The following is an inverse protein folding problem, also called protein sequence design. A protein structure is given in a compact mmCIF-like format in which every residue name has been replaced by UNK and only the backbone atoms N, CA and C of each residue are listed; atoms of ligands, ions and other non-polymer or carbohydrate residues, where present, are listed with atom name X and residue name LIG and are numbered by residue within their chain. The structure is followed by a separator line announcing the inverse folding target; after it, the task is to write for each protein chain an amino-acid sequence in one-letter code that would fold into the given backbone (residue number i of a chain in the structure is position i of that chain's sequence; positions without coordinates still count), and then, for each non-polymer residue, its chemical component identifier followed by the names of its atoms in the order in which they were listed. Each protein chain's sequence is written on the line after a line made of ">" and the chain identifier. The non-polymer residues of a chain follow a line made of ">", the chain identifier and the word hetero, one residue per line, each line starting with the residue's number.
data_IF_031085165994
#
_entry.id   IF_031085165994
#
_cell.length_a   1.000
_cell.length_b   1.000
_cell.length_c   1.000
_cell.angle_alpha   90.00
_cell.angle_beta   90.00
_cell.angle_gamma   90.00
#
_symmetry.space_group_name_H-M   'P 1'
#
loop_
_entity.id
_entity.type
_entity.pdbx_description
1 polymer ?
#
# COMPACT_ATOMS: atom_id res chain seq x y z
N UNK A 1 9.74 -2.22 -8.41
CA UNK A 1 9.81 -3.68 -8.16
C UNK A 1 8.29 -4.23 -8.13
N UNK A 2 8.21 -4.87 -9.46
CA UNK A 2 6.54 -5.96 -9.39
C UNK A 2 6.43 -7.10 -8.89
N UNK A 3 5.71 -6.98 -7.61
CA UNK A 3 5.62 -8.28 -6.02
C UNK A 3 4.40 -9.05 -6.20
N UNK A 4 4.35 -10.24 -6.02
CA UNK A 4 3.17 -10.89 -6.09
C UNK A 4 3.48 -11.80 -4.61
N UNK A 5 2.31 -11.32 -3.94
CA UNK A 5 2.08 -11.97 -2.71
C UNK A 5 0.90 -13.64 -2.55
N UNK A 6 1.53 -14.64 -2.47
CA UNK A 6 0.90 -16.09 -2.45
C UNK A 6 1.01 -16.71 -1.47
N UNK A 7 -0.65 -17.52 -1.37
CA UNK A 7 -0.89 -18.46 -0.59
C UNK A 7 -1.81 -18.99 -0.78
N UNK A 8 -1.94 -20.45 0.14
CA UNK A 8 -2.57 -21.38 -0.16
C UNK A 8 -3.31 -22.31 1.30
N UNK A 9 -5.29 -22.22 1.29
CA UNK A 9 -5.78 -23.21 2.41
C UNK A 9 -6.38 -23.98 1.42
N UNK A 10 -6.66 -25.00 2.72
CA UNK A 10 -7.97 -26.20 1.98
C UNK A 10 -9.12 -25.70 2.94
N UNK A 11 -10.11 -26.18 2.98
CA UNK A 11 -11.62 -25.94 3.55
C UNK A 11 -11.68 -26.38 4.97
N UNK A 12 -10.30 -27.55 5.01
CA UNK A 12 -10.35 -27.96 6.67
C UNK A 12 -9.41 -26.95 8.10
N UNK A 13 -8.92 -26.25 7.05
CA UNK A 13 -8.43 -24.93 7.51
C UNK A 13 -9.19 -23.94 7.42
N UNK A 14 -9.86 -23.22 7.12
CA UNK A 14 -10.87 -22.27 6.73
C UNK A 14 -10.44 -21.11 7.41
N UNK A 15 -11.40 -22.05 8.71
CA UNK A 15 -11.86 -21.08 9.82
C UNK A 15 -10.83 -20.05 10.14
N UNK A 16 -9.23 -20.22 10.67
CA UNK A 16 -8.16 -20.02 11.02
C UNK A 16 -7.25 -18.70 9.64
N UNK A 17 -7.20 -19.37 8.65
CA UNK A 17 -7.09 -18.92 7.41
C UNK A 17 -6.83 -17.92 6.98
N UNK A 18 -8.82 -17.88 6.78
CA UNK A 18 -8.91 -16.89 6.31
C UNK A 18 -8.75 -15.37 7.42
N UNK A 19 -8.49 -15.68 8.43
CA UNK A 19 -7.98 -13.96 9.42
C UNK A 19 -6.56 -13.77 8.52
N UNK A 20 -6.14 -15.01 8.74
CA UNK A 20 -4.45 -14.43 7.88
C UNK A 20 -4.60 -13.88 6.42
N UNK A 21 -5.55 -14.38 5.71
CA UNK A 21 -5.64 -13.94 4.22
C UNK A 21 -6.10 -12.39 4.15
N UNK A 22 -6.98 -11.62 5.42
CA UNK A 22 -7.48 -10.61 5.71
C UNK A 22 -6.25 -9.62 6.33
N UNK A 23 -5.68 -10.40 7.10
CA UNK A 23 -3.98 -9.80 7.01
C UNK A 23 -3.15 -9.48 6.08
N UNK A 24 -3.45 -10.32 4.96
CA UNK A 24 -2.17 -10.27 4.15
C UNK A 24 -2.86 -9.23 2.76
N UNK A 25 -4.39 -9.19 2.89
CA UNK A 25 -5.04 -8.31 2.13
C UNK A 25 -4.69 -7.10 2.40
N UNK A 26 -4.83 -6.53 3.76
CA UNK A 26 -4.52 -5.45 4.23
C UNK A 26 -2.85 -4.77 4.19
N UNK A 27 -1.82 -5.89 4.57
CA UNK A 27 -0.30 -5.41 4.16
C UNK A 27 -0.34 -4.99 2.34
N UNK A 28 -0.78 -6.27 1.79
CA UNK A 28 -0.97 -6.03 0.21
C UNK A 28 -1.37 -4.22 0.02
N UNK A 29 -2.79 -4.43 -0.04
CA UNK A 29 -3.42 -3.51 -0.42
C UNK A 29 -2.75 -1.92 0.59
N UNK A 30 -2.25 -1.86 1.33
CA UNK A 30 -1.29 -0.67 2.04
C UNK A 30 -0.15 -0.52 1.38
N UNK A 31 0.64 -1.91 0.71
CA UNK A 31 2.08 -1.62 0.23
C UNK A 31 1.97 -1.88 -1.66
N UNK A 32 0.71 -2.07 -2.07
CA UNK A 32 0.58 -2.01 -3.58
C UNK A 32 0.78 -3.59 -4.20
N UNK A 33 0.94 -4.54 -3.61
CA UNK A 33 1.34 -5.88 -3.91
C UNK A 33 -0.35 -6.59 -4.14
N UNK A 34 0.21 -7.21 -5.39
CA UNK A 34 -0.86 -8.25 -5.06
C UNK A 34 -0.86 -9.32 -4.89
N UNK A 35 -2.13 -9.76 -4.44
CA UNK A 35 -2.40 -10.42 -3.52
C UNK A 35 -3.45 -11.93 -4.47
N UNK A 36 -2.91 -13.08 -4.15
CA UNK A 36 -3.87 -14.58 -4.97
C UNK A 36 -3.58 -15.45 -3.49
N UNK A 37 -5.03 -15.79 -3.44
CA UNK A 37 -5.14 -16.70 -2.40
C UNK A 37 -5.93 -17.96 -3.25
N UNK A 38 -5.73 -19.19 -3.04
CA UNK A 38 -6.40 -20.71 -3.29
C UNK A 38 -6.95 -20.87 -2.28
N UNK A 39 -7.87 -21.20 -2.42
CA UNK A 39 -8.92 -22.23 -1.53
C UNK A 39 -9.22 -23.33 -1.45
N UNK A 40 -8.23 -23.75 -2.49
CA UNK A 40 -8.30 -25.18 -2.26
C UNK A 40 -6.79 -26.15 -2.98
N UNK A 41 -6.52 -27.59 -2.95
CA UNK A 41 -5.79 -28.43 -3.43
C UNK A 41 -5.68 -27.70 -4.51
N UNK A 42 -4.56 -27.65 -5.28
CA UNK A 42 -4.70 -27.84 -7.15
C UNK A 42 -4.92 -29.45 -7.68
N UNK A 43 -4.62 -29.90 -7.02
CA UNK A 43 -4.37 -31.48 -7.18
C UNK A 43 -5.51 -32.85 -6.42
N UNK A 44 -6.34 -33.20 -7.26
CA UNK A 44 -7.30 -34.11 -5.74
C UNK A 44 -5.86 -34.87 -5.31
N UNK A 45 -6.37 -35.24 -3.64
CA UNK A 45 -5.78 -35.84 -2.77
C UNK A 45 -4.56 -35.53 -2.70
N UNK A 46 -3.83 -34.18 -2.88
CA UNK A 46 -2.71 -33.47 -2.60
C UNK A 46 -2.95 -32.56 -1.22
N UNK A 47 -1.98 -32.88 -0.22
CA UNK A 47 -2.09 -31.74 0.59
C UNK A 47 -1.98 -30.24 0.31
N UNK A 48 -2.34 -29.45 0.62
CA UNK A 48 -2.60 -27.87 0.27
C UNK A 48 -1.07 -27.55 0.46
N UNK A 49 -0.04 -27.71 1.27
CA UNK A 49 1.75 -27.42 1.60
C UNK A 49 2.14 -27.79 0.42
N UNK A 50 2.02 -29.18 -0.07
CA UNK A 50 2.43 -29.53 -1.50
C UNK A 50 2.61 -28.89 -2.62
N UNK A 51 1.23 -28.01 -2.94
CA UNK A 51 1.04 -27.25 -4.01
C UNK A 51 1.77 -26.08 -4.21
N UNK A 52 2.69 -25.55 -3.09
CA UNK A 52 3.84 -24.21 -2.66
C UNK A 52 4.75 -24.16 -4.00
N UNK A 53 4.68 -25.04 -5.09
CA UNK A 53 5.92 -24.84 -6.14
C UNK A 53 5.07 -24.33 -7.52
N UNK A 54 3.54 -25.14 -7.58
CA UNK A 54 2.64 -24.83 -8.34
C UNK A 54 1.93 -23.27 -8.35
N UNK A 55 1.69 -23.11 -7.02
CA UNK A 55 1.08 -21.53 -6.56
C UNK A 55 2.32 -20.59 -7.01
N UNK A 56 3.56 -20.80 -7.10
CA UNK A 56 4.68 -19.82 -7.06
C UNK A 56 4.82 -19.59 -8.96
N UNK A 57 4.85 -21.18 -9.40
CA UNK A 57 5.01 -21.14 -10.72
C UNK A 57 3.64 -20.42 -11.40
N UNK A 58 2.48 -20.26 -11.03
CA UNK A 58 1.77 -19.57 -11.73
C UNK A 58 1.80 -18.29 -12.24
N UNK A 59 2.24 -17.48 -11.39
CA UNK A 59 2.66 -16.16 -11.55
C UNK A 59 3.79 -15.42 -11.11
N UNK A 60 5.12 -16.49 -11.05
CA UNK A 60 6.70 -16.09 -11.15
C UNK A 60 6.90 -15.19 -12.70
N UNK A 61 5.94 -15.50 -13.81
CA UNK A 61 6.23 -14.40 -15.06
C UNK A 61 6.01 -13.41 -15.09
N UNK A 62 4.78 -13.02 -14.39
CA UNK A 62 4.05 -11.79 -14.84
C UNK A 62 4.79 -10.64 -13.20
N UNK A 63 5.77 -11.19 -12.55
CA UNK A 63 6.79 -10.61 -11.49
C UNK A 63 7.91 -10.76 -11.26
N UNK A 64 8.40 -9.92 -10.75
CA UNK A 64 10.04 -9.75 -10.50
C UNK A 64 10.22 -10.54 -9.70
N UNK A 65 9.24 -10.63 -8.41
CA UNK A 65 9.01 -11.45 -7.26
C UNK A 65 7.89 -12.01 -7.01
N UNK A 66 8.06 -13.33 -6.50
CA UNK A 66 6.74 -14.02 -5.74
C UNK A 66 7.09 -14.36 -4.64
N UNK A 67 6.20 -14.04 -3.69
CA UNK A 67 6.01 -14.31 -2.27
C UNK A 67 5.24 -15.53 -1.86
N UNK A 68 5.51 -16.45 -1.04
CA UNK A 68 4.98 -17.39 -0.48
C UNK A 68 4.88 -17.30 1.15
N UNK A 69 3.52 -16.98 1.72
CA UNK A 69 2.98 -16.71 2.98
C UNK A 69 2.69 -18.41 3.54
N UNK A 70 2.56 -19.06 4.36
CA UNK A 70 1.83 -20.42 4.92
C UNK A 70 0.23 -19.51 5.57
N UNK A 71 -0.62 -19.80 5.77
CA UNK A 71 -2.09 -19.56 6.00
C UNK A 71 -2.06 -19.51 7.48
N UNK A 72 -1.07 -20.16 8.27
CA UNK A 72 -1.01 -19.85 9.58
C UNK A 72 -0.04 -18.83 10.06
N UNK A 73 0.45 -17.66 9.03
CA UNK A 73 1.22 -16.85 9.34
C UNK A 73 0.19 -15.47 9.69
N UNK A 74 0.83 -14.83 10.48
CA UNK A 74 0.12 -13.08 10.66
C UNK A 74 1.17 -12.17 10.55
N UNK A 75 1.04 -11.07 9.69
CA UNK A 75 2.27 -9.66 9.33
C UNK A 75 1.84 -8.83 10.95
N UNK A 76 3.01 -8.66 11.74
CA UNK A 76 3.28 -7.78 12.59
C UNK A 76 3.41 -6.15 12.02
N UNK A 77 4.43 -6.46 11.24
CA UNK A 77 4.97 -4.65 11.17
C UNK A 77 4.52 -4.77 9.45
N UNK A 78 3.14 -4.10 9.50
CA UNK A 78 2.86 -3.56 8.20
C UNK A 78 3.23 -2.24 7.15
N UNK A 79 4.35 -2.17 7.99
CA UNK A 79 4.76 -0.72 7.38
C UNK A 79 5.86 -0.84 6.74
N UNK A 80 6.70 -2.07 7.13
CA UNK A 80 7.94 -2.76 6.54
C UNK A 80 7.76 -3.32 5.42
N UNK A 81 8.49 -2.88 4.53
CA UNK A 81 7.96 -3.37 2.39
C UNK A 81 9.31 -4.54 2.50
N UNK A 82 8.95 -5.37 1.10
CA UNK A 82 8.89 -6.46 0.89
C UNK A 82 10.26 -5.78 0.16
N UNK A 83 10.49 -4.88 -0.14
CA UNK A 83 11.71 -4.17 -0.44
C UNK A 83 12.66 -4.28 0.24
N UNK A 84 12.55 -3.74 1.54
CA UNK A 84 13.54 -3.60 2.63
C UNK A 84 13.96 -4.97 3.29
N UNK A 85 13.00 -6.13 2.54
CA UNK A 85 13.69 -7.68 2.86
C UNK A 85 14.60 -8.32 1.73
N UNK A 86 14.05 -7.42 0.47
CA UNK A 86 14.78 -8.01 -0.93
C UNK A 86 16.10 -7.62 -1.12
N UNK A 87 16.38 -5.85 -1.38
CA UNK A 87 17.20 -5.35 -1.80
C UNK A 87 18.17 -5.67 -1.20
N UNK A 88 18.82 -5.50 0.32
CA UNK A 88 19.94 -6.27 0.59
C UNK A 88 20.43 -7.64 0.00
N UNK A 89 19.81 -7.97 -0.45
CA UNK A 89 19.71 -9.64 -1.20
C UNK A 89 19.23 -9.49 -2.54
N UNK A 90 19.45 -8.63 -3.36
CA UNK A 90 18.62 -8.75 -4.47
C UNK A 90 19.68 -9.55 -5.34
N UNK A 91 20.71 -10.29 -5.70
CA UNK A 91 21.45 -11.04 -5.79
C UNK A 91 21.42 -12.35 -5.77
N UNK A 92 20.61 -12.27 -4.81
CA UNK A 92 20.25 -14.11 -4.38
C UNK A 92 18.83 -14.42 -5.39
N UNK A 93 18.59 -15.70 -5.33
CA UNK A 93 17.80 -16.24 -6.38
C UNK A 93 16.55 -16.35 -5.39
N UNK A 94 17.02 -16.99 -4.36
CA UNK A 94 16.04 -17.22 -3.50
C UNK A 94 15.88 -16.06 -2.04
N UNK A 95 15.02 -16.02 -1.01
CA UNK A 95 15.00 -15.51 0.19
C UNK A 95 14.22 -16.47 1.21
N UNK A 96 14.88 -17.22 2.46
CA UNK A 96 13.65 -18.04 3.51
C UNK A 96 14.62 -17.26 4.61
N UNK A 97 13.81 -18.04 5.86
CA UNK A 97 14.19 -18.15 6.71
C UNK A 97 15.15 -19.43 7.58
N UNK A 98 16.34 -18.80 8.40
CA UNK A 98 16.70 -20.48 9.37
C UNK A 98 15.14 -20.66 9.99
N UNK A 99 15.31 -21.67 10.37
CA UNK A 99 14.22 -23.06 11.16
C UNK A 99 14.92 -22.73 12.98
N UNK A 100 14.28 -22.18 13.45
CA UNK A 100 14.40 -22.12 15.29
C UNK A 100 14.19 -23.97 15.46
N UNK A 101 13.79 -24.62 15.20
CA UNK A 101 13.27 -26.13 15.25
C UNK A 101 14.69 -27.03 14.88
N UNK A 102 15.78 -26.64 14.62
CA UNK A 102 16.92 -27.26 13.71
C UNK A 102 16.95 -27.95 12.38
N UNK A 103 16.23 -26.94 11.77
CA UNK A 103 16.23 -27.60 10.57
C UNK A 103 16.89 -27.23 9.22
N UNK A 104 17.64 -26.85 8.20
CA UNK A 104 18.35 -25.75 7.64
C UNK A 104 17.41 -24.92 7.14
N UNK A 105 16.68 -24.35 7.03
CA UNK A 105 15.17 -23.60 6.50
C UNK A 105 13.69 -23.77 7.07
N UNK A 106 13.35 -22.67 6.96
CA UNK A 106 11.87 -22.63 7.58
C UNK A 106 11.31 -22.13 6.19
N UNK A 107 9.91 -22.87 5.36
CA UNK A 107 9.64 -22.82 4.22
C UNK A 107 8.01 -22.16 4.68
N UNK A 108 7.70 -21.39 5.06
CA UNK A 108 6.49 -20.92 6.14
C UNK A 108 6.13 -19.42 5.45
N UNK A 109 7.60 -18.88 5.47
CA UNK A 109 7.89 -17.54 4.63
C UNK A 109 8.97 -17.93 3.35
N UNK A 110 8.85 -17.72 2.17
CA UNK A 110 9.80 -17.58 1.05
C UNK A 110 9.49 -16.63 0.04
N UNK A 111 10.59 -16.06 -0.57
CA UNK A 111 11.15 -14.86 -1.64
C UNK A 111 11.38 -15.43 -2.51
N UNK A 112 10.98 -16.10 -4.06
CA UNK A 112 11.10 -15.69 -5.18
C UNK A 112 11.90 -15.13 -5.98
N UNK A 113 13.26 -15.18 -6.64
CA UNK A 113 13.02 -14.18 -8.09
C UNK A 113 12.80 -14.53 -9.42
N UNK A 114 12.60 -14.10 -9.91
CA UNK A 114 12.04 -14.66 -11.33
C UNK A 114 13.21 -14.50 -12.44
N UNK A 115 13.90 -15.66 -12.29
CA UNK A 115 14.90 -15.91 -12.75
C UNK A 115 14.42 -17.63 -13.58
N UNK A 116 15.44 -18.04 -15.20
CA UNK A 116 15.06 -19.10 -15.63
C UNK A 116 15.57 -20.17 -14.46
N UNK A 117 16.28 -20.39 -14.00
CA UNK A 117 17.02 -21.30 -12.98
C UNK A 117 15.83 -21.13 -11.86
N UNK A 118 15.27 -20.35 -10.89
CA UNK A 118 14.09 -20.72 -9.89
C UNK A 118 12.90 -21.25 -10.64
N UNK A 119 12.39 -20.98 -11.62
CA UNK A 119 11.61 -21.60 -12.67
C UNK A 119 11.35 -23.05 -12.86
N UNK A 120 12.92 -23.28 -13.34
CA UNK A 120 13.10 -24.87 -13.57
C UNK A 120 13.34 -25.51 -12.33
N UNK A 121 13.76 -24.74 -11.31
CA UNK A 121 13.82 -25.57 -9.99
C UNK A 121 12.26 -25.72 -9.53
N UNK A 122 11.28 -24.71 -9.26
CA UNK A 122 10.17 -24.83 -8.86
C UNK A 122 9.05 -25.79 -9.67
N UNK A 123 9.66 -25.94 -10.97
CA UNK A 123 9.26 -27.22 -12.29
C UNK A 123 9.44 -28.30 -11.87
N UNK A 124 10.75 -28.64 -11.26
CA UNK A 124 11.47 -29.94 -11.04
C UNK A 124 10.42 -29.98 -10.03
N UNK A 125 10.82 -29.50 -9.11
CA UNK A 125 9.94 -29.33 -7.52
C UNK A 125 8.50 -30.10 -7.71
N UNK A 126 7.48 -29.68 -8.47
CA UNK A 126 6.19 -29.63 -8.42
C UNK A 126 6.39 -31.53 -9.15
N UNK A 127 6.60 -31.96 -10.05
CA UNK A 127 6.85 -32.86 -11.19
C UNK A 127 7.45 -34.19 -10.17
N UNK A 128 8.26 -33.91 -9.16
CA UNK A 128 8.95 -35.15 -8.37
C UNK A 128 8.18 -34.97 -6.82
N UNK A 129 7.16 -34.32 -6.41
CA UNK A 129 7.31 -34.68 -5.64
C UNK A 129 5.67 -35.70 -4.63
N UNK A 130 5.57 -36.10 -5.86
CA UNK A 130 4.66 -37.49 -5.68
C UNK A 130 4.80 -38.36 -5.67
N UNK A 131 6.14 -38.82 -5.81
CA UNK A 131 6.90 -39.42 -5.23
C UNK A 131 7.27 -39.84 -3.73
N UNK A 132 6.89 -38.65 -3.21
CA UNK A 132 7.67 -38.09 -1.63
C UNK A 132 6.26 -38.13 -0.52
N UNK A 133 4.90 -37.73 -1.37
CA UNK A 133 3.56 -38.05 -0.45
C UNK A 133 3.56 -39.01 0.34
N UNK A 134 3.94 -39.97 0.11
CA UNK A 134 3.59 -40.90 1.30
C UNK A 134 4.83 -41.79 2.03
N UNK A 135 5.59 -40.86 2.30
CA UNK A 135 6.98 -41.06 3.18
C UNK A 135 6.65 -40.19 4.47
N UNK A 136 5.86 -40.01 4.84
CA UNK A 136 6.11 -39.45 6.28
C UNK A 136 6.80 -37.69 6.65
N UNK A 137 7.18 -37.49 5.36
CA UNK A 137 8.22 -36.03 5.69
C UNK A 137 7.26 -35.49 4.66
N UNK A 138 7.07 -34.21 5.47
CA UNK A 138 6.44 -32.64 5.09
C UNK A 138 7.11 -32.13 4.15
N UNK A 139 6.27 -31.60 3.44
CA UNK A 139 7.16 -30.47 2.45
C UNK A 139 8.11 -29.78 2.61
N UNK A 140 8.50 -28.97 4.01
CA UNK A 140 9.89 -28.27 4.22
C UNK A 140 10.71 -29.55 4.32
N UNK A 141 10.91 -30.69 4.83
CA UNK A 141 12.02 -31.97 4.68
C UNK A 141 12.39 -31.96 3.21
N UNK A 142 11.06 -32.39 2.42
CA UNK A 142 11.30 -32.35 1.45
C UNK A 142 11.62 -31.21 0.27
N UNK A 143 11.59 -30.13 0.59
CA UNK A 143 12.33 -28.70 -0.30
C UNK A 143 13.65 -28.93 0.07
N UNK A 144 13.90 -29.09 1.66
CA UNK A 144 15.77 -28.99 1.77
C UNK A 144 16.81 -30.24 1.48
N UNK A 145 16.25 -31.36 1.37
CA UNK A 145 16.70 -32.49 1.28
C UNK A 145 16.96 -32.42 -0.72
N UNK A 146 15.70 -31.96 -1.25
CA UNK A 146 15.70 -31.24 -2.65
C UNK A 146 17.25 -30.47 -3.17
N UNK A 147 17.18 -29.29 -2.39
CA UNK A 147 18.13 -28.49 -2.11
C UNK A 147 19.62 -28.73 -2.47
N UNK A 148 20.05 -29.93 -1.39
CA UNK A 148 21.01 -30.60 -1.07
C UNK A 148 21.50 -31.57 -2.33
N UNK A 149 20.43 -32.63 -2.90
CA UNK A 149 20.32 -33.05 -3.62
C UNK A 149 20.90 -32.44 -5.26
N UNK A 150 20.55 -31.28 -5.37
CA UNK A 150 21.15 -30.18 -6.47
C UNK A 150 21.95 -29.66 -6.50
N UNK A 151 22.89 -29.69 -5.20
CA UNK A 151 23.73 -28.75 -4.46
C UNK A 151 23.52 -27.34 -4.43
N UNK A 152 22.40 -26.56 -4.68
CA UNK A 152 22.31 -25.60 -4.16
C UNK A 152 22.53 -24.88 -3.87
N UNK A 153 24.03 -24.08 -3.91
CA UNK A 153 25.13 -23.33 -3.42
C UNK A 153 24.07 -22.48 -2.18
N UNK A 154 24.72 -22.21 -1.23
CA UNK A 154 24.41 -21.07 -0.29
C UNK A 154 24.88 -19.67 -0.89
N UNK A 155 25.60 -19.51 -2.12
CA UNK A 155 25.58 -18.46 -2.35
C UNK A 155 24.51 -17.79 -3.61
N UNK A 156 23.58 -18.42 -3.52
CA UNK A 156 22.06 -18.82 -4.71
C UNK A 156 20.80 -18.08 -3.43
N UNK A 157 21.54 -18.42 -2.20
CA UNK A 157 20.01 -17.68 -1.24
C UNK A 157 20.56 -17.11 -0.01
N UNK A 158 19.59 -16.73 0.37
CA UNK A 158 19.78 -15.58 1.51
C UNK A 158 18.78 -16.54 2.94
N UNK A 159 19.40 -16.41 4.00
CA UNK A 159 18.36 -16.75 4.72
C UNK A 159 18.52 -16.15 6.10
N UNK A 160 17.69 -15.27 6.35
CA UNK A 160 17.41 -14.21 7.26
C UNK A 160 17.19 -15.18 8.72
N UNK A 161 17.48 -14.92 10.04
CA UNK A 161 16.92 -15.03 11.42
C UNK A 161 15.42 -15.11 11.27
N UNK A 162 14.75 -16.55 11.76
CA UNK A 162 13.88 -16.76 11.70
C UNK A 162 12.78 -15.57 12.32
N UNK A 163 13.68 -15.12 14.12
CA UNK A 163 12.98 -14.45 14.44
C UNK A 163 12.51 -12.83 14.15
N UNK A 164 13.70 -12.70 12.77
CA UNK A 164 13.28 -11.41 12.18
C UNK A 164 12.36 -11.13 11.38
N UNK A 165 12.02 -12.41 10.40
CA UNK A 165 10.79 -12.25 9.47
C UNK A 165 10.06 -13.36 9.70
N UNK A 166 10.08 -14.28 10.05
CA UNK A 166 8.98 -15.03 10.84
C UNK A 166 8.64 -15.99 11.42
N UNK A 167 8.69 -15.26 13.32
CA UNK A 167 9.01 -15.89 14.26
C UNK A 167 7.76 -16.66 14.76
N UNK A 168 8.26 -17.73 15.07
CA UNK A 168 7.33 -18.48 16.01
C UNK A 168 7.17 -18.04 17.14
N UNK A 169 5.13 -17.99 17.45
CA UNK A 169 5.12 -17.22 18.61
C UNK A 169 5.69 -16.82 19.77
N UNK A 170 6.44 -17.99 20.21
CA UNK A 170 7.13 -17.82 21.56
C UNK A 170 8.46 -16.80 21.35
N UNK A 171 8.88 -16.63 20.07
CA UNK A 171 10.27 -15.99 19.84
C UNK A 171 9.64 -14.75 19.51
N UNK A 172 8.96 -14.49 19.04
CA UNK A 172 8.48 -13.35 18.46
C UNK A 172 9.09 -11.91 19.17
N UNK A 173 9.52 -10.63 18.64
CA UNK A 173 9.81 -9.67 19.64
C UNK A 173 9.74 -8.37 18.63
N UNK A 174 10.07 -7.49 18.71
CA UNK A 174 9.47 -5.83 18.24
C UNK A 174 10.07 -5.77 16.80
N UNK A 175 11.31 -6.49 16.60
CA UNK A 175 11.78 -6.48 15.26
C UNK A 175 11.42 -7.34 14.44
N UNK A 176 9.96 -8.52 14.74
CA UNK A 176 9.83 -9.27 14.02
C UNK A 176 8.61 -8.57 12.83
N UNK A 177 8.99 -9.40 11.72
CA UNK A 177 7.89 -8.44 10.43
C UNK A 177 6.91 -9.58 10.59
N UNK A 178 6.85 -11.14 10.67
CA UNK A 178 5.64 -11.50 10.79
C UNK A 178 5.92 -12.65 12.00
N UNK A 179 4.62 -13.11 12.28
CA UNK A 179 4.36 -14.53 13.26
C UNK A 179 3.82 -15.67 12.37
N UNK A 180 4.69 -17.00 12.92
CA UNK A 180 4.30 -17.90 12.28
C UNK A 180 3.47 -18.64 13.48
N UNK A 181 2.53 -19.54 13.58
CA UNK A 181 1.50 -19.81 14.34
C UNK A 181 2.22 -21.63 14.20
N UNK A 182 2.87 -21.73 13.94
CA UNK A 182 3.43 -23.30 13.73
C UNK A 182 3.28 -24.26 15.26
N UNK A 183 2.78 -25.29 14.91
CA UNK A 183 3.20 -26.00 16.14
C UNK A 183 1.99 -25.81 17.23
N UNK A 184 0.98 -24.94 16.56
CA UNK A 184 -0.04 -24.07 17.92
C UNK A 184 -1.18 -25.46 16.85
N UNK A 185 -1.22 -26.74 17.50
CA UNK A 185 -2.63 -27.19 16.85
C UNK A 185 -3.86 -27.01 17.22
N UNK A 186 -4.24 -26.01 17.59
CA UNK A 186 -5.78 -25.60 18.19
C UNK A 186 -5.92 -24.48 17.08
N UNK A 187 -7.18 -24.51 16.36
CA UNK A 187 -7.24 -23.84 14.89
C UNK A 187 -8.42 -22.88 15.65
N UNK A 188 -8.55 -22.63 16.89
CA UNK A 188 -9.55 -21.57 17.52
C UNK A 188 -8.25 -20.21 18.11
N UNK A 189 -7.30 -21.05 18.61
CA UNK A 189 -6.02 -20.41 19.03
C UNK A 189 -5.61 -19.77 17.70
N UNK A 190 -5.38 -19.98 16.85
CA UNK A 190 -4.41 -19.28 15.63
C UNK A 190 -5.79 -18.38 15.36
N UNK A 191 -7.04 -18.23 15.16
CA UNK A 191 -7.96 -17.89 14.76
C UNK A 191 -8.18 -16.33 15.79
N UNK A 192 -8.12 -16.60 17.06
CA UNK A 192 -8.14 -15.43 18.32
C UNK A 192 -6.92 -14.47 18.07
N UNK A 193 -5.85 -15.22 17.80
CA UNK A 193 -4.90 -14.45 17.76
C UNK A 193 -4.08 -13.49 16.65
N UNK A 194 -4.86 -14.39 15.36
CA UNK A 194 -4.46 -13.60 14.46
C UNK A 194 -5.29 -12.17 13.84
N UNK A 195 -6.60 -12.75 14.36
CA UNK A 195 -7.64 -11.56 14.68
C UNK A 195 -7.43 -10.73 15.33
N UNK A 196 -6.61 -10.99 16.56
CA UNK A 196 -6.05 -9.80 17.83
C UNK A 196 -4.95 -9.12 17.15
N UNK A 197 -4.30 -9.70 15.88
CA UNK A 197 -3.38 -8.60 15.41
C UNK A 197 -3.76 -7.61 14.50
N UNK A 198 -4.88 -8.65 13.34
CA UNK A 198 -5.71 -7.72 12.86
C UNK A 198 -6.24 -6.26 13.26
N UNK A 199 -6.95 -6.47 14.26
CA UNK A 199 -7.53 -5.63 15.11
C UNK A 199 -6.76 -4.29 16.19
N UNK A 200 -5.40 -4.83 15.96
CA UNK A 200 -4.51 -3.99 16.66
C UNK A 200 -3.54 -3.42 15.37
N UNK A 201 -3.81 -3.84 14.19
CA UNK A 201 -3.14 -3.18 12.79
C UNK A 201 -4.67 -1.85 12.92
N UNK A 202 -5.74 -2.00 12.66
CA UNK A 202 -7.02 -1.54 12.39
C UNK A 202 -7.31 -0.84 13.60
N UNK A 203 -5.82 -0.29 15.14
CA UNK A 203 -6.31 0.22 15.88
C UNK A 203 -4.91 2.06 15.52
N UNK A 204 -4.13 1.27 14.75
CA UNK A 204 -3.01 2.31 14.54
C UNK A 204 -3.45 3.73 14.10
N UNK A 205 -2.98 5.26 14.72
CA UNK A 205 -3.17 5.72 14.33
C UNK A 205 -2.48 6.58 13.01
N UNK A 206 -1.36 5.84 12.23
CA UNK A 206 -0.65 6.48 11.78
C UNK A 206 -0.69 4.97 10.59
N UNK A 207 -0.30 4.68 9.17
CA UNK A 207 -0.51 3.89 8.11
C UNK A 207 0.87 4.59 6.86
N UNK A 208 1.76 3.84 6.45
CA UNK A 208 2.17 4.53 5.49
C UNK A 208 1.95 3.31 4.14
N UNK A 209 1.54 4.15 2.83
CA UNK A 209 1.04 3.54 2.06
C UNK A 209 2.73 3.56 0.87
N UNK A 210 2.44 2.68 0.11
CA UNK A 210 3.52 2.79 -1.09
C UNK A 210 3.47 3.64 -2.17
N UNK A 211 2.10 4.27 -2.15
CA UNK A 211 2.01 5.64 -3.08
C UNK A 211 1.02 6.43 -2.95
N UNK A 212 0.46 7.32 -3.82
CA UNK A 212 -0.70 8.43 -3.19
C UNK A 212 -1.89 6.82 -4.53
N UNK A 213 -1.30 6.55 -5.59
CA UNK A 213 -2.55 5.80 -5.80
C UNK A 213 -2.65 4.18 -5.36
N UNK A 214 -2.53 4.62 -4.03
CA UNK A 214 -2.96 3.22 -3.29
C UNK A 214 -4.02 3.83 -2.22
N UNK A 215 -4.67 5.18 -2.33
CA UNK A 215 -5.35 6.29 -1.42
C UNK A 215 -6.99 5.38 -2.09
N UNK A 216 -7.31 5.11 -3.16
CA UNK A 216 -8.41 4.69 -3.91
C UNK A 216 -8.93 3.03 -3.04
N UNK A 217 -7.77 2.65 -3.04
CA UNK A 217 -7.96 1.19 -2.50
C UNK A 217 -8.52 1.10 -1.19
N UNK A 218 -7.26 2.04 -0.41
CA UNK A 218 -7.60 2.32 1.34
C UNK A 218 -9.10 2.84 1.57
N UNK A 219 -9.93 3.90 0.66
CA UNK A 219 -10.98 4.49 0.62
C UNK A 219 -12.08 3.69 0.56
N UNK A 220 -11.60 2.31 -0.86
CA UNK A 220 -12.72 2.06 -0.52
C UNK A 220 -13.31 0.46 0.40
N UNK A 221 -12.03 0.18 1.13
CA UNK A 221 -11.64 -0.68 2.02
C UNK A 221 -12.29 -0.29 3.47
N UNK A 222 -11.70 1.11 3.49
CA UNK A 222 -12.74 1.93 4.78
C UNK A 222 -14.40 1.94 4.39
N UNK A 223 -14.71 1.79 3.48
CA UNK A 223 -16.15 1.62 2.79
C UNK A 223 -16.58 3.25 2.58
N UNK A 224 -15.52 4.11 2.64
CA UNK A 224 -15.65 5.66 2.59
C UNK A 224 -15.83 5.69 0.56
N UNK A 225 -16.97 5.50 0.58
CA UNK A 225 -17.43 5.54 -1.10
C UNK A 225 -18.17 6.31 -1.30
N UNK A 226 -18.83 7.37 -1.24
CA UNK A 226 -19.46 8.86 -1.02
C UNK A 226 -18.88 9.91 -1.93
N UNK A 227 -18.90 11.28 -0.99
CA UNK A 227 -18.24 12.14 -2.02
C UNK A 227 -16.82 12.87 -2.30
N UNK A 228 -16.28 12.73 -2.75
CA UNK A 228 -14.56 13.66 -2.60
C UNK A 228 -14.75 14.58 -3.40
N UNK A 229 -13.41 15.32 -2.93
CA UNK A 229 -12.88 16.79 -3.54
C UNK A 229 -11.85 16.77 -3.91
N UNK A 230 -11.14 17.19 -5.46
CA UNK A 230 -9.78 16.98 -5.10
C UNK A 230 -9.65 18.75 -5.89
N UNK A 231 -8.70 19.58 -5.17
CA UNK A 231 -8.33 20.87 -4.84
C UNK A 231 -7.25 20.69 -5.51
N UNK A 232 -6.77 21.88 -6.86
CA UNK A 232 -5.55 21.63 -7.79
C UNK A 232 -5.15 20.30 -8.48
N UNK A 233 -6.03 20.98 -9.85
CA UNK A 233 -6.50 19.57 -10.44
C UNK A 233 -5.47 19.85 -11.77
N UNK A 234 -5.12 20.83 -11.80
CA UNK A 234 -3.99 21.09 -13.17
C UNK A 234 -4.75 20.43 -14.47
N UNK A 235 -4.04 19.11 -15.31
CA UNK A 235 -4.88 18.11 -16.62
C UNK A 235 -5.55 17.32 -15.72
N UNK A 236 -6.11 16.85 -14.79
CA UNK A 236 -7.20 16.58 -14.42
C UNK A 236 -6.67 15.33 -14.38
N UNK A 237 -5.19 14.35 -14.41
CA UNK A 237 -4.87 13.00 -14.50
C UNK A 237 -5.26 12.26 -13.19
N UNK A 238 -4.64 12.96 -12.04
CA UNK A 238 -5.22 12.32 -10.68
C UNK A 238 -6.97 12.34 -10.30
N UNK A 239 -7.70 13.11 -10.66
CA UNK A 239 -9.08 13.41 -10.61
C UNK A 239 -9.44 11.94 -11.57
N UNK A 240 -8.63 11.67 -12.79
CA UNK A 240 -9.21 10.28 -13.43
C UNK A 240 -8.67 9.15 -13.23
N UNK A 241 -7.70 9.23 -12.31
CA UNK A 241 -6.88 8.13 -11.46
C UNK A 241 -8.41 7.43 -10.08
N UNK A 242 -8.84 8.80 -9.41
CA UNK A 242 -9.36 8.81 -8.29
C UNK A 242 -10.74 8.14 -9.12
N UNK A 243 -11.39 8.51 -9.79
CA UNK A 243 -12.81 8.39 -10.52
C UNK A 243 -12.85 6.89 -11.42
N UNK A 244 -11.21 6.29 -11.53
CA UNK A 244 -11.15 5.24 -11.80
C UNK A 244 -10.84 4.05 -11.02
N UNK A 245 -10.31 3.92 -10.33
CA UNK A 245 -10.16 3.05 -9.07
C UNK A 245 -11.04 3.44 -7.07
N UNK A 246 -11.50 4.15 -7.33
CA UNK A 246 -12.45 4.88 -5.90
C UNK A 246 -13.94 4.49 -6.43
N UNK A 247 -14.53 3.43 -5.61
CA UNK A 247 -16.27 3.56 -5.78
C UNK A 247 -16.64 4.90 -5.49
N UNK A 248 -16.25 5.80 -5.59
CA UNK A 248 -16.96 7.35 -4.77
C UNK A 248 -18.53 7.40 -6.16
N UNK A 249 -19.23 7.78 -4.78
CA UNK A 249 -20.66 8.59 -5.81
C UNK A 249 -20.20 9.44 -6.84
N UNK A 250 -19.40 10.40 -6.47
CA UNK A 250 -19.06 11.45 -6.85
C UNK A 250 -17.56 12.46 -6.27
N UNK A 251 -17.06 12.63 -7.45
CA UNK A 251 -15.53 13.46 -7.57
C UNK A 251 -16.10 14.98 -7.62
N UNK A 252 -15.36 15.71 -7.24
CA UNK A 252 -15.49 16.96 -7.57
C UNK A 252 -14.07 17.72 -7.97
N UNK A 253 -14.02 18.46 -8.74
CA UNK A 253 -12.65 18.69 -9.30
C UNK A 253 -12.44 19.94 -9.24
N UNK A 254 -11.70 20.98 -8.24
CA UNK A 254 -11.64 22.44 -8.06
C UNK A 254 -10.32 23.07 -8.18
N UNK A 255 -10.11 23.82 -9.50
CA UNK A 255 -9.19 24.35 -10.02
C UNK A 255 -9.47 25.99 -10.41
N UNK A 256 -9.01 26.99 -10.24
CA UNK A 256 -9.37 28.18 -10.99
C UNK A 256 -9.01 27.84 -12.39
N UNK A 257 -7.92 27.51 -12.66
CA UNK A 257 -7.41 27.97 -14.23
C UNK A 257 -7.05 29.21 -14.74
N UNK A 258 -6.76 29.50 -13.77
CA UNK A 258 -6.67 31.23 -13.61
C UNK A 258 -5.28 31.82 -13.63
N UNK A 259 -5.23 32.91 -13.82
CA UNK A 259 -3.55 33.10 -14.26
C UNK A 259 -3.90 34.92 -13.11
N UNK A 260 -2.73 34.49 -12.44
CA UNK A 260 -2.94 35.36 -10.99
C UNK A 260 -1.53 36.29 -11.35
N UNK A 261 -1.37 37.66 -11.61
CA UNK A 261 -0.15 38.72 -11.96
C UNK A 261 0.73 38.51 -10.81
N UNK A 262 0.49 38.69 -9.63
CA UNK A 262 1.31 38.59 -8.53
C UNK A 262 1.78 36.88 -7.90
N UNK A 263 1.30 36.00 -8.77
CA UNK A 263 1.66 34.85 -8.54
C UNK A 263 2.71 34.08 -9.17
N UNK A 264 3.61 34.05 -8.15
CA UNK A 264 4.91 33.12 -9.02
C UNK A 264 4.75 32.01 -9.21
N UNK A 265 4.10 31.44 -9.95
CA UNK A 265 4.48 29.41 -9.35
C UNK A 265 4.84 28.99 -11.04
N UNK A 266 5.42 27.95 -11.22
CA UNK A 266 5.62 26.91 -12.69
C UNK A 266 4.21 26.83 -13.06
N UNK A 267 3.59 26.37 -12.15
CA UNK A 267 1.46 26.42 -13.33
C UNK A 267 0.89 27.84 -13.36
N UNK A 268 1.30 29.01 -12.88
CA UNK A 268 0.56 29.95 -13.24
C UNK A 268 1.09 30.27 -14.53
N UNK A 269 0.08 30.06 -15.57
CA UNK A 269 0.26 30.14 -17.20
C UNK A 269 0.06 31.19 -17.87
N UNK A 270 -0.13 31.60 -19.26
CA UNK A 270 -0.82 32.51 -19.81
C UNK A 270 -1.91 31.78 -19.71
N UNK A 271 -3.44 33.00 -19.95
CA UNK A 271 -4.75 32.69 -19.51
C UNK A 271 -5.02 31.51 -20.95
N UNK A 272 -4.70 31.91 -21.45
CA UNK A 272 -4.88 30.80 -22.92
C UNK A 272 -4.66 29.15 -23.00
N UNK A 273 -3.18 29.29 -22.07
CA UNK A 273 -2.51 28.18 -22.06
C UNK A 273 -3.90 27.29 -20.74
N UNK A 274 -4.12 27.90 -19.28
CA UNK A 274 -4.91 27.85 -18.87
C UNK A 274 -6.28 27.39 -18.84
N UNK A 275 -6.89 28.18 -20.05
CA UNK A 275 -8.01 27.40 -20.71
C UNK A 275 -8.01 26.28 -21.59
N UNK A 276 -6.90 26.22 -22.56
CA UNK A 276 -6.48 24.57 -22.63
C UNK A 276 -6.91 23.58 -21.67
N UNK A 277 -6.03 23.80 -21.35
CA UNK A 277 -5.95 22.93 -19.72
C UNK A 277 -6.84 22.53 -18.80
N UNK A 278 -8.13 23.61 -18.80
CA UNK A 278 -9.32 23.36 -18.16
C UNK A 278 -10.04 22.33 -19.34
N UNK A 279 -9.81 22.99 -20.64
CA UNK A 279 -10.79 22.48 -21.57
C UNK A 279 -10.58 20.86 -21.94
N UNK A 280 -9.24 20.39 -21.47
CA UNK A 280 -8.89 19.21 -22.08
C UNK A 280 -9.30 18.72 -21.02
N UNK A 281 -9.16 18.94 -19.24
CA UNK A 281 -9.45 18.40 -18.54
C UNK A 281 -11.14 18.11 -17.87
N UNK A 282 -12.26 18.99 -18.78
CA UNK A 282 -13.19 18.41 -19.31
C UNK A 282 -13.46 17.63 -20.12
N UNK A 283 -12.73 17.30 -20.83
CA UNK A 283 -13.06 16.25 -22.18
C UNK A 283 -12.42 15.04 -21.38
N UNK A 284 -11.62 14.83 -20.77
CA UNK A 284 -10.89 13.47 -19.96
C UNK A 284 -11.96 13.28 -18.77
N UNK A 285 -12.78 13.91 -17.51
CA UNK A 285 -13.59 13.75 -17.03
C UNK A 285 -14.65 12.89 -17.58
N UNK A 286 -15.27 13.50 -18.78
CA UNK A 286 -17.07 13.96 -19.16
C UNK A 286 -17.01 12.11 -19.30
N UNK A 287 -15.95 11.39 -19.26
CA UNK A 287 -16.33 9.47 -19.12
C UNK A 287 -17.29 9.42 -18.37
N UNK A 288 -17.05 9.94 -17.14
CA UNK A 288 -17.40 9.53 -15.74
C UNK A 288 -18.84 10.21 -15.39
N UNK A 289 -19.26 10.85 -16.60
CA UNK A 289 -20.75 11.67 -16.23
C UNK A 289 -21.18 12.07 -15.05
N UNK A 290 -22.10 11.77 -14.32
CA UNK A 290 -22.72 11.97 -12.80
C UNK A 290 -22.17 11.88 -12.60
N UNK A 291 -20.93 11.50 -12.17
CA UNK A 291 -19.77 11.03 -11.18
C UNK A 291 -18.79 11.88 -10.97
N UNK A 292 -18.09 12.94 -11.95
CA UNK A 292 -17.28 13.94 -12.16
C UNK A 292 -18.30 15.56 -12.28
N UNK A 293 -17.65 16.34 -11.03
CA UNK A 293 -18.15 17.64 -11.39
C UNK A 293 -17.01 18.35 -11.37
N UNK A 294 -16.61 19.71 -12.08
CA UNK A 294 -15.83 20.56 -12.10
C UNK A 294 -16.39 21.74 -11.50
N UNK A 295 -15.38 22.48 -10.84
CA UNK A 295 -15.70 23.73 -10.33
C UNK A 295 -14.96 24.44 -10.61
N UNK A 296 -14.77 25.60 -11.55
CA UNK A 296 -13.50 26.16 -11.89
C UNK A 296 -13.78 27.44 -11.17
N UNK A 297 -13.24 27.70 -9.92
CA UNK A 297 -12.97 28.68 -9.00
C UNK A 297 -11.78 28.80 -7.78
N UNK A 298 -11.15 29.36 -7.49
CA UNK A 298 -10.09 29.44 -6.17
C UNK A 298 -10.39 28.73 -5.22
N UNK A 299 -9.65 27.71 -4.54
CA UNK A 299 -9.97 26.77 -3.60
C UNK A 299 -10.94 27.63 -2.49
N UNK A 300 -10.31 28.43 -1.84
CA UNK A 300 -11.31 28.88 -0.56
C UNK A 300 -12.68 29.27 -0.64
N UNK A 301 -12.90 30.08 -2.04
CA UNK A 301 -14.17 30.65 -2.56
C UNK A 301 -15.23 29.07 -3.11
N UNK A 302 -14.44 28.44 -3.50
CA UNK A 302 -14.85 27.09 -4.10
C UNK A 302 -15.40 26.43 -2.95
N UNK A 303 -15.15 26.32 -1.68
CA UNK A 303 -15.29 25.80 0.12
C UNK A 303 -16.72 25.97 0.26
N UNK A 304 -17.34 27.28 -0.25
CA UNK A 304 -18.04 28.10 0.67
C UNK A 304 -19.42 27.58 -0.27
N UNK A 305 -19.39 26.81 -1.19
CA UNK A 305 -19.98 26.35 -2.02
C UNK A 305 -20.79 24.78 -1.49
N UNK A 306 -20.34 24.17 -0.40
CA UNK A 306 -20.17 23.17 0.31
C UNK A 306 -20.50 23.50 1.84
N UNK A 307 -21.28 22.64 2.11
CA UNK A 307 -22.23 22.81 3.65
C UNK A 307 -20.92 21.62 4.77
N UNK A 308 -20.68 22.00 5.78
CA UNK A 308 -19.88 21.22 6.49
C UNK A 308 -20.00 19.71 6.65
N UNK A 309 -19.38 18.92 6.88
CA UNK A 309 -19.64 17.54 7.06
C UNK A 309 -20.17 16.93 5.62
N UNK A 310 -19.65 17.60 4.92
CA UNK A 310 -20.18 16.82 3.36
C UNK A 310 -19.60 15.74 2.65
N UNK A 311 -18.24 15.70 2.81
CA UNK A 311 -17.00 14.92 2.19
C UNK A 311 -16.41 13.59 2.69
N UNK A 312 -16.47 12.68 2.13
CA UNK A 312 -15.85 11.12 2.67
C UNK A 312 -14.59 11.45 2.65
N UNK A 313 -14.00 12.45 1.51
CA UNK A 313 -12.40 12.27 0.90
C UNK A 313 -12.18 13.66 0.53
N UNK A 314 -10.78 14.43 1.29
CA UNK A 314 -11.10 15.84 0.36
C UNK A 314 -9.27 15.47 0.35
N UNK A 315 -8.66 16.06 -0.87
CA UNK A 315 -7.74 15.63 -1.60
C UNK A 315 -6.68 17.03 -1.90
N UNK A 316 -5.66 17.78 -1.15
CA UNK A 316 -5.20 19.07 -1.56
C UNK A 316 -3.69 18.91 -2.18
N UNK A 317 -4.17 19.50 -3.48
CA UNK A 317 -2.71 19.33 -4.09
C UNK A 317 -2.48 20.91 -5.07
N UNK A 318 -2.81 22.07 -4.49
CA UNK A 318 -2.81 23.39 -4.88
C UNK A 318 -1.48 24.12 -4.56
N UNK A 319 -1.75 25.21 -4.38
CA UNK A 319 -0.18 25.79 -3.86
C UNK A 319 0.52 25.39 -2.35
N UNK A 320 1.87 25.28 -2.96
CA UNK A 320 2.87 24.52 -2.33
C UNK A 320 2.87 25.39 -0.55
N UNK A 321 3.21 26.50 -0.51
CA UNK A 321 3.80 27.52 0.38
C UNK A 321 2.83 27.44 1.29
N UNK A 322 3.36 27.83 2.37
CA UNK A 322 3.02 27.16 3.56
C UNK A 322 1.67 28.28 3.90
N UNK A 323 1.43 29.74 3.42
CA UNK A 323 0.07 30.34 3.72
C UNK A 323 -0.91 29.81 2.96
N UNK A 324 -0.93 29.66 1.74
CA UNK A 324 -2.05 29.00 0.65
C UNK A 324 -2.31 27.41 1.40
N UNK A 325 -1.09 26.30 1.59
CA UNK A 325 -1.58 25.16 2.22
C UNK A 325 -2.22 25.66 3.46
N UNK A 326 -2.10 26.06 4.45
CA UNK A 326 -2.79 26.71 5.91
C UNK A 326 -3.96 26.89 5.92
N UNK A 327 -4.57 27.80 4.52
CA UNK A 327 -5.75 28.67 3.80
C UNK A 327 -6.46 27.47 3.41
N UNK A 328 -6.26 26.65 2.47
CA UNK A 328 -6.83 25.56 2.39
C UNK A 328 -7.34 24.61 3.41
N UNK A 329 -6.22 24.05 4.53
CA UNK A 329 -6.79 23.32 5.11
C UNK A 329 -7.55 24.35 5.91
N UNK A 330 -7.64 25.17 6.61
CA UNK A 330 -8.84 25.68 7.08
C UNK A 330 -10.14 26.00 6.77
N UNK A 331 -10.59 26.57 5.29
CA UNK A 331 -11.26 26.36 5.07
C UNK A 331 -12.09 25.00 4.34
N UNK A 332 -10.93 23.63 4.34
CA UNK A 332 -11.91 22.92 3.56
C UNK A 332 -11.79 21.35 4.49
N UNK A 333 -11.34 21.71 6.06
CA UNK A 333 -11.20 20.67 7.08
C UNK A 333 -12.52 21.02 7.54
N UNK A 334 -13.46 21.53 8.01
CA UNK A 334 -14.91 21.58 8.32
C UNK A 334 -15.56 20.69 7.55
N UNK A 335 -15.27 20.77 5.98
CA UNK A 335 -16.16 20.11 4.90
C UNK A 335 -16.18 18.51 5.07
N UNK A 336 -14.90 18.09 5.73
CA UNK A 336 -15.13 16.99 5.87
C UNK A 336 -15.95 16.04 6.74
N UNK A 337 -16.40 14.94 6.56
CA UNK A 337 -17.37 14.07 7.39
C UNK A 337 -16.63 14.02 8.86
N UNK A 338 -16.77 13.26 9.95
CA UNK A 338 -16.29 12.98 11.66
C UNK A 338 -15.84 11.72 10.97
N UNK A 339 -16.11 10.76 10.10
CA UNK A 339 -15.34 9.57 9.90
C UNK A 339 -14.40 9.82 7.99
N UNK A 340 -14.70 10.68 7.54
CA UNK A 340 -13.75 11.24 6.30
C UNK A 340 -12.25 11.18 6.47
N UNK A 341 -12.02 11.05 5.55
CA UNK A 341 -10.18 11.80 5.12
C UNK A 341 -9.67 12.41 4.59
N UNK A 342 -8.95 13.53 4.76
CA UNK A 342 -8.18 14.79 4.74
C UNK A 342 -6.85 14.09 4.07
N UNK A 343 -6.94 14.39 3.25
CA UNK A 343 -5.11 14.23 2.31
C UNK A 343 -4.62 15.28 1.51
N UNK A 344 -3.29 14.93 1.02
CA UNK A 344 -2.85 16.41 0.51
C UNK A 344 -1.37 15.60 -0.71
N UNK A 345 -0.82 16.83 -1.17
CA UNK A 345 0.37 16.26 -1.96
C UNK A 345 1.87 16.93 -1.35
N UNK A 346 2.82 16.84 -2.08
CA UNK A 346 3.95 17.46 -1.76
C UNK A 346 4.37 17.91 -0.49
N UNK A 347 4.68 16.68 0.63
CA UNK A 347 5.08 16.24 2.15
C UNK A 347 6.47 16.06 1.92
N UNK A 348 6.99 16.99 1.28
CA UNK A 348 8.66 17.08 1.65
C UNK A 348 9.02 17.55 2.77
N UNK A 349 10.29 17.34 2.97
CA UNK A 349 10.98 17.87 3.60
C UNK A 349 11.05 19.35 4.48
N UNK A 350 10.85 19.52 5.49
CA UNK A 350 11.13 21.19 5.61
C UNK A 350 12.34 21.66 4.86
N UNK A 351 12.61 22.92 4.54
CA UNK A 351 13.62 23.43 3.71
C UNK A 351 14.23 22.65 2.09
N UNK A 352 12.88 22.53 1.58
CA UNK A 352 13.00 21.80 0.33
C UNK A 352 12.40 23.20 -0.28
N UNK A 353 13.16 23.41 -1.25
CA UNK A 353 13.02 24.23 -2.26
C UNK A 353 12.77 23.90 -3.74
N UNK A 354 11.87 24.80 -4.18
CA UNK A 354 11.97 24.34 -5.71
C UNK A 354 12.23 25.50 -6.89
N UNK A 355 12.56 25.49 -7.90
CA UNK A 355 12.43 26.32 -8.96
C UNK A 355 11.69 27.15 -9.52
N UNK A 356 11.16 28.14 -9.84
CA UNK A 356 10.22 28.72 -10.57
C UNK A 356 11.05 29.11 -11.36
N UNK A 357 10.71 28.78 -12.79
CA UNK A 357 11.20 29.23 -14.16
C UNK A 357 10.51 30.56 -14.55
N UNK A 358 11.46 31.35 -15.00
CA UNK A 358 11.10 32.35 -16.27
C UNK A 358 9.85 32.33 -16.77
N UNK A 359 8.66 32.42 -16.66
CA UNK A 359 7.61 32.18 -17.25
C UNK A 359 7.27 33.37 -18.40
N UNK A 360 7.13 33.52 -19.82
CA UNK A 360 6.67 34.84 -20.33
C UNK A 360 5.66 35.27 -19.99
N UNK A 361 6.55 36.49 -18.94
CA UNK A 361 6.10 37.63 -18.08
C UNK A 361 6.01 37.37 -16.39
N UNK A 362 6.54 36.35 -16.26
CA UNK A 362 6.62 36.42 -14.65
C UNK A 362 8.46 36.71 -14.13
N UNK A 363 8.38 36.81 -13.24
CA UNK A 363 9.67 37.42 -12.06
C UNK A 363 9.86 35.39 -11.36
N UNK A 364 11.08 34.83 -12.43
CA UNK A 364 11.52 33.38 -11.88
C UNK A 364 11.78 33.77 -10.34
N UNK A 365 11.92 32.53 -9.60
CA UNK A 365 12.24 32.32 -8.18
C UNK A 365 12.87 31.19 -7.44
N UNK A 366 12.45 31.49 -6.18
CA UNK A 366 13.31 29.94 -5.33
C UNK A 366 11.88 30.01 -4.11
N UNK A 367 10.66 29.13 -4.19
CA UNK A 367 9.58 28.66 -3.13
C UNK A 367 10.33 28.02 -2.20
N UNK A 368 9.93 27.60 -1.12
CA UNK A 368 9.78 26.93 -0.13
C UNK A 368 8.71 26.05 -0.13
N UNK A 369 8.62 24.74 0.04
CA UNK A 369 7.53 23.59 -0.11
C UNK A 369 7.10 24.38 1.93
N UNK A 370 5.99 24.71 1.95
CA UNK A 370 5.50 24.44 3.44
C UNK A 370 4.57 23.64 3.76
N UNK A 371 4.30 22.75 2.83
CA UNK A 371 3.17 22.01 2.92
C UNK A 371 3.06 20.47 4.08
N UNK A 372 4.19 20.39 5.04
CA UNK A 372 5.03 19.36 5.63
C UNK A 372 4.87 19.98 7.27
N UNK A 373 5.07 21.79 7.02
CA UNK A 373 4.96 22.83 8.44
C UNK A 373 3.64 22.86 8.33
N UNK A 374 2.66 23.16 7.59
CA UNK A 374 1.45 23.68 7.94
C UNK A 374 0.36 22.27 7.80
N UNK A 375 0.71 21.05 7.57
CA UNK A 375 -0.14 19.77 8.39
C UNK A 375 0.53 19.40 9.92
N UNK A 376 1.96 19.61 9.81
CA UNK A 376 1.95 19.24 11.32
C UNK A 376 1.62 20.48 12.50
N UNK A 377 1.26 21.35 11.99
CA UNK A 377 0.74 22.58 12.92
C UNK A 377 -0.70 22.32 12.85
N UNK A 378 -1.62 21.93 12.06
CA UNK A 378 -2.55 21.62 12.08
C UNK A 378 -3.26 20.09 12.67
N UNK A 379 -2.34 19.12 12.34
CA UNK A 379 -3.00 18.09 12.94
C UNK A 379 -2.12 17.19 14.00
N UNK A 380 -0.86 17.79 14.17
CA UNK A 380 0.27 17.01 15.37
C UNK A 380 0.89 15.66 14.75
N UNK A 381 2.16 15.65 14.54
CA UNK A 381 3.15 14.78 13.94
C UNK A 381 2.58 13.25 13.59
N UNK A 382 1.77 12.88 15.60
CA UNK A 382 1.88 11.30 15.21
C UNK A 382 0.67 11.21 14.87
N UNK A 383 0.21 12.02 14.13
CA UNK A 383 -1.33 11.46 13.55
C UNK A 383 -1.15 11.31 11.87
N UNK A 384 -0.01 11.43 11.40
CA UNK A 384 0.26 11.59 10.23
C UNK A 384 0.46 10.50 9.84
N UNK A 385 -0.06 9.97 8.03
CA UNK A 385 0.41 9.17 7.46
C UNK A 385 1.08 9.43 5.79
N UNK A 386 1.83 8.54 5.48
CA UNK A 386 2.12 9.11 4.62
C UNK A 386 1.84 8.20 3.56
N UNK A 387 1.63 8.76 2.14
CA UNK A 387 1.75 7.72 0.88
C UNK A 387 3.08 8.08 0.02
N UNK A 388 3.88 7.45 0.17
CA UNK A 388 4.78 7.50 -0.64
C UNK A 388 6.24 6.90 -0.24
N UNK A 389 7.37 7.65 -0.45
CA UNK A 389 8.90 7.30 0.44
C UNK A 389 9.02 8.40 1.32
N UNK A 390 9.61 7.74 2.54
CA UNK A 390 9.34 8.16 4.17
C UNK A 390 10.81 9.43 4.37
N UNK A 391 11.47 8.78 3.47
CA UNK A 391 12.83 9.69 3.39
C UNK A 391 13.02 9.96 1.91
N UNK A 392 12.59 10.93 1.58
CA UNK A 392 12.18 11.85 0.10
C UNK A 392 13.27 12.02 -0.02
N UNK A 393 14.03 11.99 -1.08
CA UNK A 393 15.48 13.10 -1.14
C UNK A 393 15.46 13.74 -2.87
N UNK A 394 15.11 15.14 -2.31
CA UNK A 394 15.10 15.43 -3.69
C UNK A 394 15.70 15.54 -4.84
N UNK A 395 17.24 15.26 -4.69
CA UNK A 395 18.21 14.93 -5.70
C UNK A 395 17.72 13.80 -6.32
N UNK A 396 17.10 12.95 -6.13
CA UNK A 396 16.41 11.59 -6.62
C UNK A 396 15.03 12.09 -7.11
N UNK A 397 14.10 13.23 -6.85
CA UNK A 397 13.15 13.25 -7.32
C UNK A 397 12.26 13.08 -8.73
N UNK A 398 13.21 13.04 -10.04
CA UNK A 398 13.16 12.88 -11.12
C UNK A 398 13.15 11.12 -11.30
N UNK A 399 13.38 10.45 -10.10
CA UNK A 399 13.28 8.90 -10.16
C UNK A 399 12.31 8.43 -8.93
N UNK A 400 11.66 8.98 -7.82
CA UNK A 400 10.96 8.79 -6.85
C UNK A 400 9.85 10.05 -6.99
N UNK A 401 8.66 8.77 -6.82
CA UNK A 401 6.82 9.87 -6.32
C UNK A 401 7.22 10.67 -5.35
N UNK A 402 6.71 12.04 -5.32
CA UNK A 402 6.58 12.32 -4.44
C UNK A 402 5.70 12.46 -3.55
N UNK A 403 5.52 12.52 -1.53
CA UNK A 403 4.92 12.29 -1.49
C UNK A 403 3.27 12.81 -0.72
N UNK A 404 2.90 12.11 -0.23
CA UNK A 404 1.13 12.74 0.19
C UNK A 404 1.02 12.40 1.32
N UNK A 405 0.44 13.20 2.15
CA UNK A 405 0.38 12.83 3.32
C UNK A 405 -1.50 12.88 3.68
N UNK A 406 -1.92 12.26 4.45
CA UNK A 406 -3.53 11.76 4.70
C UNK A 406 -3.82 11.66 6.22
N UNK A 407 -5.08 11.80 6.83
CA UNK A 407 -4.96 11.73 8.30
C UNK A 407 -5.87 10.67 8.24
N UNK A 408 -5.63 9.71 9.11
CA UNK A 408 -6.99 8.78 9.15
C UNK A 408 -7.92 9.14 10.11
N UNK A 409 -9.18 8.65 9.85
CA UNK A 409 -10.29 8.75 10.60
C UNK A 409 -10.02 8.30 12.72
N UNK A 410 -10.15 9.46 13.17
CA UNK A 410 -10.35 9.08 14.98
C UNK A 410 -11.54 9.05 15.01
N UNK A 411 -11.24 7.03 15.98
CA UNK A 411 -12.67 7.11 16.09
C UNK A 411 -13.02 7.33 17.93
N UNK A 412 -14.47 8.26 17.44
CA UNK A 412 -15.08 9.01 18.37
C UNK A 412 -15.54 7.56 19.28
N UNK A 413 -15.44 7.81 20.56
CA UNK A 413 -15.69 7.03 21.79
C UNK A 413 -17.44 7.58 21.97
N UNK A 414 -17.68 7.68 20.78
CA UNK A 414 -19.48 7.42 20.76
C UNK A 414 -20.19 6.71 19.53
N UNK A 415 -20.07 6.04 19.80
CA UNK A 415 -21.71 4.74 19.70
C UNK A 415 -21.28 3.35 19.98
N UNK A 416 -22.18 2.83 21.11
CA UNK A 416 -22.41 1.43 21.22
C UNK A 416 -23.06 0.82 20.24
N UNK A 417 -22.96 0.98 18.87
CA UNK A 417 -23.54 0.22 17.61
C UNK A 417 -22.41 -0.98 17.49
N UNK A 418 -22.80 -2.01 17.58
CA UNK A 418 -21.53 -3.25 17.10
C UNK A 418 -22.14 -2.83 15.36
N UNK A 419 -21.04 -3.65 14.88
CA UNK A 419 -21.06 -4.06 13.72
C UNK A 419 -20.68 -2.79 12.40
N UNK A 420 -19.41 -2.06 12.89
CA UNK A 420 -18.65 -1.18 11.87
C UNK A 420 -17.19 -1.64 11.89
N UNK A 421 -16.80 -2.68 10.99
CA UNK A 421 -16.11 -3.47 10.62
C UNK A 421 -15.00 -2.26 9.30
N UNK A 422 -14.15 -1.61 10.30
CA UNK A 422 -13.22 -0.83 9.61
C UNK A 422 -12.45 -1.53 8.88
N UNK A 423 -12.18 -2.19 7.32
CA UNK A 423 -11.37 -2.86 6.84
C UNK A 423 -10.06 -1.99 6.47
N UNK A 424 -8.92 -1.82 6.50
CA UNK A 424 -7.95 -0.75 5.88
C UNK A 424 -7.14 -1.60 5.52
#
# INVERSE_FOLDING_TARGET
>A
MKIAVTTLYTPEIADFSEESVKNFRMYCDLNGYDLFVYEQSLKEGLRGNWCKPKVLLNHINDYDYVVWLDSDIAILDINRKLEDIIEPHKNKSFIATDDMGGWKLNNGFMIFKNIKYVKEMLGVLWKIQSQFIDKDRGDQKFFIDFLEQVKFSRQNYHLYPQSEICAPLLLKNDKSFSVHLMGIHINDVRKKYIKYINNKHMTKKTINLRTRENLPNLLNNLSLNGIGVEIGVNNGEFSDFLLSNWNCQKLYSVDPWKNYDDYSDAYNKDQKILDKKYSKTKQLLSKFNSRSEIVRLPSVEASELFPDSFFDFIYIDAAHEYKFVKEDIDAWLPKLKPNGIIAGHDFVPDGTYYFKPVSAGGVGGISEFGVRQAVYECFGKDKISVAGPLNFDIKKAGQLEWPSWFILPQKNKVSKNKNVIYVV
#
